data_IF_273733519009
#
_entry.id   IF_273733519009
#
_cell.length_a   1.000
_cell.length_b   1.000
_cell.length_c   1.000
_cell.angle_alpha   90.00
_cell.angle_beta   90.00
_cell.angle_gamma   90.00
#
_symmetry.space_group_name_H-M   'P 1'
#
loop_
_entity.id
_entity.type
_entity.pdbx_description
1 polymer ?
#
# COMPACT_ATOMS: atom_id res chain seq x y z
N UNK A 1 9.32 18.72 23.88
CA UNK A 1 9.68 18.48 22.35
C UNK A 1 9.63 17.25 21.95
N UNK A 2 10.03 16.02 22.86
CA UNK A 2 9.71 14.76 22.66
C UNK A 2 8.46 14.07 22.59
N UNK A 3 7.68 14.53 23.33
CA UNK A 3 5.97 14.01 23.67
C UNK A 3 5.09 14.35 22.15
N UNK A 4 5.60 15.49 21.82
CA UNK A 4 4.75 15.98 20.55
C UNK A 4 4.94 15.30 19.46
N UNK A 5 6.45 14.88 19.12
CA UNK A 5 7.22 14.58 17.89
C UNK A 5 6.97 12.67 18.18
N UNK A 6 7.06 12.23 19.06
CA UNK A 6 6.01 10.98 20.07
C UNK A 6 4.69 10.77 19.69
N UNK A 7 3.94 11.92 19.21
CA UNK A 7 2.09 11.82 18.95
C UNK A 7 2.38 11.55 17.85
N UNK A 8 3.43 12.80 17.12
CA UNK A 8 3.35 13.21 15.74
C UNK A 8 3.50 11.45 14.84
N UNK A 9 4.95 10.93 15.32
CA UNK A 9 5.08 9.76 14.71
C UNK A 9 4.25 8.60 14.78
N UNK A 10 3.50 8.34 15.84
CA UNK A 10 2.49 7.31 16.15
C UNK A 10 1.28 7.63 15.26
N UNK A 11 1.24 8.68 15.01
CA UNK A 11 -0.47 8.94 13.92
C UNK A 11 0.13 8.61 12.70
N UNK A 12 1.62 9.48 12.10
CA UNK A 12 2.01 8.63 10.84
C UNK A 12 2.18 7.37 10.70
N UNK A 13 2.55 6.67 11.77
CA UNK A 13 2.76 5.29 11.42
C UNK A 13 1.34 4.85 11.42
N UNK A 14 0.32 5.30 12.43
CA UNK A 14 -1.33 5.04 12.24
C UNK A 14 -1.76 5.14 10.98
N UNK A 15 -1.43 6.23 10.22
CA UNK A 15 -2.26 6.34 9.08
C UNK A 15 -1.68 5.79 7.65
N UNK A 16 -0.25 5.46 8.05
CA UNK A 16 0.57 4.35 7.06
C UNK A 16 -0.01 2.85 7.07
N UNK A 17 -0.07 2.43 8.21
CA UNK A 17 -0.87 1.48 8.40
C UNK A 17 -2.52 1.04 8.03
N UNK A 18 -3.33 2.29 8.29
CA UNK A 18 -4.51 2.18 7.41
C UNK A 18 -4.63 2.19 5.96
N UNK A 19 -3.23 3.39 5.85
CA UNK A 19 -3.77 3.16 3.87
C UNK A 19 -2.92 1.89 3.26
N UNK A 20 -2.11 0.89 4.19
CA UNK A 20 -1.39 -0.16 3.82
C UNK A 20 -2.43 -1.70 3.56
N UNK A 21 -3.43 -1.43 5.19
CA UNK A 21 -4.65 -2.26 4.68
C UNK A 21 -5.64 -2.29 3.79
N UNK A 22 -6.40 -0.81 3.40
CA UNK A 22 -6.92 -0.26 2.37
C UNK A 22 -6.65 -0.33 0.77
N UNK A 23 -4.82 -0.75 0.96
CA UNK A 23 -4.89 -1.03 -0.34
C UNK A 23 -4.56 -2.44 -0.54
N UNK A 24 -4.46 -3.30 0.43
CA UNK A 24 -4.69 -4.66 0.32
C UNK A 24 -5.88 -5.32 0.60
N UNK A 25 -6.65 -5.03 1.03
CA UNK A 25 -8.11 -5.54 1.11
C UNK A 25 -9.01 -4.74 0.19
N UNK A 26 -8.64 -3.92 -0.20
CA UNK A 26 -9.12 -2.76 -1.19
C UNK A 26 -9.24 -2.68 -2.04
N UNK A 27 -8.31 -1.66 -2.79
CA UNK A 27 -7.82 -0.94 -3.74
C UNK A 27 -7.29 -2.24 -4.64
N UNK A 28 -6.65 -3.32 -4.46
CA UNK A 28 -6.01 -4.11 -5.33
C UNK A 28 -6.70 -5.12 -5.42
N UNK A 29 -7.95 -6.03 -4.70
CA UNK A 29 -8.94 -6.67 -5.47
C UNK A 29 -9.55 -6.28 -6.42
N UNK A 30 -10.22 -4.72 -6.31
CA UNK A 30 -11.18 -4.35 -6.90
C UNK A 30 -10.36 -4.20 -8.39
N UNK A 31 -9.39 -3.54 -7.97
CA UNK A 31 -8.44 -3.13 -9.52
C UNK A 31 -7.94 -4.77 -10.72
N UNK A 32 -8.03 -5.22 -9.86
CA UNK A 32 -8.23 -7.36 -9.87
C UNK A 32 -8.85 -7.92 -10.84
N UNK A 33 -10.47 -7.39 -10.12
CA UNK A 33 -11.60 -7.73 -10.84
C UNK A 33 -11.90 -6.58 -12.02
N UNK A 34 -11.90 -5.20 -11.79
CA UNK A 34 -11.65 -4.69 -12.95
C UNK A 34 -10.58 -5.10 -14.62
N UNK A 35 -9.38 -5.57 -14.30
CA UNK A 35 -8.64 -6.20 -14.91
C UNK A 35 -9.14 -7.40 -15.75
N UNK A 36 -9.37 -8.27 -14.84
CA UNK A 36 -10.65 -9.71 -15.23
C UNK A 36 -11.38 -9.49 -16.26
N UNK A 37 -12.36 -8.29 -15.68
CA UNK A 37 -13.30 -7.90 -16.37
C UNK A 37 -13.27 -7.31 -17.69
N UNK A 38 -12.28 -6.41 -17.74
CA UNK A 38 -11.77 -6.35 -18.82
C UNK A 38 -11.11 -7.21 -19.70
N UNK A 39 -10.27 -7.90 -19.50
CA UNK A 39 -10.01 -9.45 -20.24
C UNK A 39 -11.06 -9.84 -20.97
N UNK A 40 -12.35 -10.44 -20.38
CA UNK A 40 -13.24 -11.13 -20.55
C UNK A 40 -14.02 -10.28 -21.31
N UNK A 41 -14.34 -9.04 -21.48
CA UNK A 41 -15.10 -7.83 -22.17
C UNK A 41 -13.96 -7.75 -23.59
N UNK A 42 -13.30 -8.11 -24.01
CA UNK A 42 -12.24 -8.01 -24.87
C UNK A 42 -12.32 -8.94 -25.75
N UNK A 43 -12.23 -10.69 -24.75
CA UNK A 43 -12.02 -11.54 -25.51
C UNK A 43 -13.90 -11.53 -26.56
N UNK A 44 -14.61 -11.46 -25.70
CA UNK A 44 -15.89 -11.19 -26.58
C UNK A 44 -16.33 -10.01 -27.19
N UNK A 45 -15.20 -9.29 -27.58
CA UNK A 45 -15.14 -8.21 -28.86
C UNK A 45 -16.31 -6.85 -28.11
N UNK A 46 -16.15 -6.74 -26.88
CA UNK A 46 -16.91 -5.57 -26.15
C UNK A 46 -15.92 -4.30 -25.82
N UNK A 47 -14.81 -4.77 -25.65
CA UNK A 47 -14.39 -3.26 -25.27
C UNK A 47 -12.94 -3.92 -26.34
N UNK A 48 -11.93 -2.86 -26.34
CA UNK A 48 -11.26 -2.99 -26.92
C UNK A 48 -9.23 -3.27 -26.46
N UNK A 49 -8.34 -3.30 -27.08
CA UNK A 49 -7.46 -3.82 -25.87
C UNK A 49 -6.52 -2.48 -24.93
N UNK A 50 -6.88 -1.46 -25.50
CA UNK A 50 -6.43 -0.03 -24.64
C UNK A 50 -6.80 -0.17 -23.26
N UNK A 51 -8.64 -0.45 -23.05
CA UNK A 51 -9.03 -0.84 -22.00
C UNK A 51 -8.62 -2.04 -21.20
N UNK A 52 -8.15 -2.73 -22.00
CA UNK A 52 -7.29 -4.15 -21.17
C UNK A 52 -5.99 -3.49 -20.06
N UNK A 53 -5.40 -2.72 -21.56
CA UNK A 53 -4.31 -2.23 -20.96
C UNK A 53 -4.13 -0.90 -20.00
N UNK A 54 -5.47 -0.18 -19.86
CA UNK A 54 -5.38 0.69 -18.71
C UNK A 54 -6.05 0.63 -17.56
N UNK A 55 -7.37 -1.18 -17.22
CA UNK A 55 -7.02 -1.17 -16.46
C UNK A 55 -5.78 -2.45 -15.90
N UNK A 56 -5.38 -2.60 -16.26
CA UNK A 56 -3.96 -3.68 -16.46
C UNK A 56 -2.81 -2.74 -15.31
N UNK A 57 -2.79 -1.33 -16.15
CA UNK A 57 -1.66 -0.09 -15.57
C UNK A 57 -2.88 0.50 -14.52
N UNK A 58 -3.48 0.72 -14.38
CA UNK A 58 -4.34 0.83 -12.84
C UNK A 58 -3.97 -0.06 -11.92
N UNK A 59 -4.39 -1.64 -11.70
CA UNK A 59 -3.98 -2.14 -10.99
C UNK A 59 -2.45 -2.25 -10.72
N UNK A 60 -1.50 -2.67 -11.65
CA UNK A 60 -0.49 -1.82 -11.53
C UNK A 60 0.52 -0.87 -10.77
N UNK A 61 -0.22 0.01 -10.68
CA UNK A 61 0.05 1.32 -9.41
C UNK A 61 -0.65 0.91 -8.36
N UNK A 62 -1.89 0.62 -8.37
CA UNK A 62 -2.39 0.33 -6.88
C UNK A 62 -1.56 -0.44 -6.08
N UNK A 63 -1.21 -2.03 -7.01
CA UNK A 63 0.27 -2.97 -5.94
C UNK A 63 1.74 -2.06 -5.90
N UNK A 64 2.13 -0.80 -6.65
CA UNK A 64 2.67 0.38 -6.35
C UNK A 64 2.51 1.12 -5.65
N UNK A 65 1.51 1.89 -5.21
CA UNK A 65 0.94 2.77 -3.85
C UNK A 65 0.76 1.80 -2.50
N UNK A 66 0.21 0.58 -2.65
CA UNK A 66 0.38 -0.68 -1.54
C UNK A 66 2.52 -0.41 -1.16
N UNK A 67 3.00 -0.67 -1.87
CA UNK A 67 4.41 -0.64 -1.42
C UNK A 67 4.90 0.63 -0.80
N UNK A 68 5.02 1.57 -1.64
CA UNK A 68 5.03 3.21 -0.85
C UNK A 68 4.37 3.12 0.30
N UNK A 69 2.85 3.10 0.86
CA UNK A 69 2.52 3.02 1.69
C UNK A 69 3.34 2.12 2.75
N UNK A 70 3.82 0.94 2.58
CA UNK A 70 4.51 0.11 3.70
C UNK A 70 5.79 0.71 3.83
N UNK A 71 6.42 1.28 2.98
CA UNK A 71 7.82 2.18 3.03
C UNK A 71 7.97 3.18 4.16
N UNK A 72 6.61 4.03 3.77
CA UNK A 72 5.86 5.27 4.63
C UNK A 72 6.13 4.58 6.13
N UNK A 73 5.19 3.38 6.22
CA UNK A 73 5.05 2.94 7.56
C UNK A 73 6.55 2.62 8.07
N UNK A 74 7.53 2.03 7.49
CA UNK A 74 8.56 1.02 8.27
C UNK A 74 9.67 2.89 8.64
N UNK A 75 9.28 3.80 7.28
CA UNK A 75 9.83 5.02 8.06
C UNK A 75 9.71 5.68 9.44
N UNK A 76 8.23 5.45 9.30
CA UNK A 76 7.64 6.29 10.93
C UNK A 76 7.50 5.32 11.84
N UNK A 77 7.98 3.44 11.46
CA UNK A 77 7.98 3.08 12.65
C UNK A 77 10.13 2.97 13.15
N UNK A 78 10.37 3.65 12.12
CA UNK A 78 12.14 3.80 12.57
C UNK A 78 11.95 4.99 13.53
N UNK A 79 11.02 6.19 12.93
CA UNK A 79 11.07 7.37 13.48
C UNK A 79 10.67 6.95 14.88
N UNK A 80 9.84 6.63 15.14
CA UNK A 80 9.33 5.91 16.66
C UNK A 80 10.41 5.47 17.30
N UNK A 81 10.87 4.30 16.44
CA UNK A 81 12.09 3.74 17.60
C UNK A 81 13.46 4.95 18.24
N UNK A 82 13.80 5.40 17.29
CA UNK A 82 14.45 6.71 17.07
C UNK A 82 13.76 7.40 18.68
N UNK A 83 12.80 7.69 18.61
CA UNK A 83 12.48 8.84 19.73
C UNK A 83 12.21 7.61 20.64
N UNK A 84 11.71 6.47 21.18
CA UNK A 84 11.81 6.10 22.10
C UNK A 84 13.24 5.49 22.62
N UNK A 85 13.81 5.51 22.29
CA UNK A 85 15.44 4.85 22.23
C UNK A 85 15.57 3.42 22.18
N UNK A 86 14.60 2.77 22.18
CA UNK A 86 14.50 1.49 21.78
C UNK A 86 14.28 1.02 20.69
N UNK A 87 14.46 -0.57 20.33
CA UNK A 87 13.93 -0.84 18.84
C UNK A 87 12.60 -1.45 19.50
N UNK A 88 11.18 -1.56 18.89
CA UNK A 88 9.88 -1.84 19.24
C UNK A 88 9.26 -2.41 17.67
N UNK A 89 10.37 -2.65 16.87
CA UNK A 89 10.32 -3.81 15.62
C UNK A 89 12.08 -4.39 15.87
N UNK A 90 11.85 -5.63 16.37
CA UNK A 90 13.12 -6.87 16.55
C UNK A 90 12.90 -6.58 14.51
N UNK A 91 13.83 -6.26 14.11
CA UNK A 91 14.47 -6.85 12.46
C UNK A 91 13.89 -8.33 12.83
N UNK A 92 12.68 -8.57 12.16
CA UNK A 92 12.35 -10.21 11.97
C UNK A 92 13.97 -10.09 10.60
N UNK A 93 14.85 -11.05 11.38
CA UNK A 93 15.89 -12.05 10.09
C UNK A 93 14.94 -12.90 10.24
N UNK A 94 13.89 -12.90 9.45
CA UNK A 94 12.72 -14.06 9.34
C UNK A 94 13.82 -14.68 7.90
N UNK A 95 14.46 -16.10 8.06
CA UNK A 95 14.79 -16.80 7.10
C UNK A 95 14.50 -17.47 6.29
#
# INVERSE_FOLDING_TARGET
MTDLDLQMALAEAQAAWRQIDLYKNTVIPQAEQTYQAGVVSYTNGKVDFMAVLDSLNALRNAKLDYYKARVDYEKAAANLEKAVGRPLFTSGAQP
#
